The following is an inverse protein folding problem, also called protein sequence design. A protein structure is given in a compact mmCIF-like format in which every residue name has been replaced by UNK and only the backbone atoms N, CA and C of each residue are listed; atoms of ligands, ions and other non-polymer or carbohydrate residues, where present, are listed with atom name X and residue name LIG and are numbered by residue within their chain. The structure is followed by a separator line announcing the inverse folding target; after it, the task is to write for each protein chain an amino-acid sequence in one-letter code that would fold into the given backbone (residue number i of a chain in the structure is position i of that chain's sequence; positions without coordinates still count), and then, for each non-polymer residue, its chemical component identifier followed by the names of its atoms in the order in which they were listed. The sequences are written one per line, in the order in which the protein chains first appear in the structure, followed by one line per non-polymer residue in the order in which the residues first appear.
data_IF_890096448034
#
_entry.id   IF_890096448034
#
_cell.length_a   1.000
_cell.length_b   1.000
_cell.length_c   1.000
_cell.angle_alpha   90.00
_cell.angle_beta   90.00
_cell.angle_gamma   90.00
#
_symmetry.space_group_name_H-M   'P 1'
#
loop_
_entity.id
_entity.type
_entity.pdbx_description
1 polymer ?
#
# COMPACT_ATOMS: atom_id res chain seq x y z
N UNK A 1 9.91 -0.48 1.45
CA UNK A 1 9.42 0.10 0.06
C UNK A 1 8.13 0.98 -0.07
N UNK A 2 7.29 1.12 -1.09
CA UNK A 2 6.40 2.03 -0.63
C UNK A 2 5.13 2.28 0.08
N UNK A 3 5.31 0.33 0.44
CA UNK A 3 3.71 0.17 1.42
C UNK A 3 4.19 0.69 2.44
N UNK A 4 5.32 0.34 3.06
CA UNK A 4 5.80 0.43 4.41
C UNK A 4 5.73 1.86 4.96
N UNK A 5 6.12 2.95 3.67
CA UNK A 5 6.90 4.41 3.58
C UNK A 5 5.24 4.80 3.70
N UNK A 6 4.06 4.64 3.00
CA UNK A 6 2.75 5.16 3.01
C UNK A 6 2.41 4.71 4.66
N UNK A 7 2.16 3.66 5.20
CA UNK A 7 2.28 3.46 6.64
C UNK A 7 2.57 4.07 7.27
N UNK A 8 3.94 4.38 7.39
CA UNK A 8 4.93 5.23 8.16
C UNK A 8 4.03 6.51 8.06
N UNK A 9 3.89 6.78 7.25
CA UNK A 9 2.86 8.49 6.68
C UNK A 9 1.53 8.54 7.89
N UNK A 10 1.01 7.57 7.80
CA UNK A 10 -0.33 7.53 8.42
C UNK A 10 0.19 6.99 9.90
N UNK A 11 0.76 6.59 9.94
CA UNK A 11 1.33 6.34 11.75
C UNK A 11 2.03 7.54 12.84
N UNK A 12 1.64 7.82 13.81
CA UNK A 12 2.35 8.82 14.82
C UNK A 12 3.14 8.14 15.11
N UNK A 13 4.53 8.78 15.15
CA UNK A 13 5.72 9.00 15.91
C UNK A 13 6.79 8.65 15.29
N UNK A 14 6.03 8.30 13.35
CA UNK A 14 7.49 7.57 12.75
C UNK A 14 8.14 8.64 12.09
N UNK A 15 7.55 9.89 12.44
CA UNK A 15 8.36 11.48 11.75
C UNK A 15 7.99 11.38 10.21
N UNK A 16 7.60 10.61 9.66
CA UNK A 16 6.74 10.63 8.54
C UNK A 16 5.71 11.37 8.16
N UNK A 17 5.31 12.32 7.36
CA UNK A 17 3.97 12.88 7.04
C UNK A 17 3.84 12.36 5.67
N UNK A 18 3.94 12.43 4.80
CA UNK A 18 3.67 12.06 3.71
C UNK A 18 4.67 11.26 2.43
N UNK A 19 3.97 10.55 1.74
CA UNK A 19 5.17 9.68 0.74
C UNK A 19 4.42 9.83 -0.44
N UNK A 20 5.28 10.66 -1.55
CA UNK A 20 5.41 10.83 -2.96
C UNK A 20 6.23 10.02 -3.40
N UNK A 21 5.78 9.49 -4.68
CA UNK A 21 6.55 8.38 -5.21
C UNK A 21 5.74 7.98 -6.65
N UNK A 22 6.57 7.07 -7.53
CA UNK A 22 5.48 6.33 -8.69
C UNK A 22 5.75 4.83 -8.17
N UNK A 23 4.63 4.06 -8.32
CA UNK A 23 5.02 2.58 -7.80
C UNK A 23 3.94 1.74 -8.71
N UNK A 24 4.29 0.27 -8.59
CA UNK A 24 3.28 -0.41 -9.55
C UNK A 24 1.78 -0.53 -9.27
N UNK A 25 0.70 -0.84 -9.95
CA UNK A 25 -0.89 -0.54 -9.55
C UNK A 25 -0.85 -1.86 -8.83
N UNK A 26 -0.46 -2.89 -8.35
CA UNK A 26 -0.53 -3.74 -7.70
C UNK A 26 -0.14 -3.15 -5.75
N UNK A 27 0.74 -2.71 -5.83
CA UNK A 27 1.50 -2.06 -4.66
C UNK A 27 0.56 -1.00 -4.33
N UNK A 28 -0.06 -0.69 -5.00
CA UNK A 28 -0.83 1.14 -4.66
C UNK A 28 -2.08 0.37 -4.52
N UNK A 29 -3.15 -0.81 -4.89
CA UNK A 29 -3.96 -1.44 -4.27
C UNK A 29 -3.63 -1.58 -3.02
N UNK A 30 -2.37 -2.49 -2.62
CA UNK A 30 -2.39 -3.37 -1.06
C UNK A 30 -1.92 -1.97 -0.30
N UNK A 31 -1.19 -1.12 -0.77
CA UNK A 31 -1.08 0.58 0.23
C UNK A 31 -2.91 1.03 0.55
N UNK A 32 -3.53 1.06 -1.05
CA UNK A 32 -5.18 1.67 -0.55
C UNK A 32 -5.75 0.76 0.81
N UNK A 33 -5.76 -0.55 0.51
CA UNK A 33 -5.88 -1.52 1.38
C UNK A 33 -6.17 -0.97 3.16
N UNK A 34 -4.44 -1.46 3.31
CA UNK A 34 -3.56 -0.99 4.48
C UNK A 34 -3.99 0.63 4.84
N UNK A 35 -4.56 1.99 4.20
CA UNK A 35 -5.01 3.53 4.16
C UNK A 35 -6.18 3.31 4.46
N UNK A 36 -6.74 2.07 3.82
CA UNK A 36 -8.54 2.12 4.45
C UNK A 36 -8.77 1.39 5.81
N UNK A 37 -8.15 0.60 6.01
CA UNK A 37 -7.78 -0.13 7.24
C UNK A 37 -7.23 0.73 8.64
N UNK A 38 -6.03 1.64 8.34
CA UNK A 38 -5.71 2.41 9.36
C UNK A 38 -6.15 4.14 9.22
N UNK A 39 -6.96 4.17 8.67
CA UNK A 39 -7.30 5.69 8.91
C UNK A 39 -6.74 6.87 7.66
N UNK A 40 -5.56 6.34 6.98
CA UNK A 40 -4.63 7.41 5.68
C UNK A 40 -5.76 7.04 4.76
N UNK A 41 -4.82 8.14 3.72
CA UNK A 41 -5.48 8.51 2.53
C UNK A 41 -4.58 8.53 1.56
N UNK A 42 -4.81 7.69 0.35
CA UNK A 42 -4.01 7.91 -0.66
C UNK A 42 -4.93 8.55 -1.99
N UNK A 43 -3.83 9.26 -2.69
CA UNK A 43 -4.26 9.86 -3.96
C UNK A 43 -3.53 9.28 -5.00
N UNK A 44 -3.71 8.58 -6.24
CA UNK A 44 -2.79 8.56 -7.25
C UNK A 44 -3.36 8.71 -8.14
N UNK A 45 -2.77 8.84 -9.49
CA UNK A 45 -3.31 8.80 -10.91
C UNK A 45 -2.46 7.67 -11.76
N UNK A 46 -3.02 6.96 -13.13
CA UNK A 46 -2.32 6.49 -13.74
C UNK A 46 -0.96 7.67 -14.19
N UNK A 47 -0.15 6.22 -14.44
CA UNK A 47 1.41 6.79 -14.96
C UNK A 47 1.73 6.19 -16.31
N UNK A 48 1.23 5.87 -17.02
CA UNK A 48 1.70 5.39 -18.20
C UNK A 48 3.31 5.83 -18.30
N UNK A 49 4.16 4.43 -18.67
CA UNK A 49 5.72 4.79 -18.97
C UNK A 49 6.25 5.37 -20.62
N UNK A 50 4.80 5.01 -21.90
CA UNK A 50 4.91 5.03 -23.24
C UNK A 50 3.53 5.36 -23.51
N UNK A 51 3.69 5.52 -24.83
CA UNK A 51 2.69 5.84 -25.40
C UNK A 51 1.65 4.95 -25.64
N UNK A 52 2.28 3.39 -25.98
CA UNK A 52 1.64 2.18 -26.28
C UNK A 52 1.13 2.03 -25.15
N UNK A 53 1.73 1.80 -23.68
CA UNK A 53 0.71 1.75 -22.36
C UNK A 53 -0.37 2.93 -22.23
N UNK A 54 -0.29 4.07 -22.34
CA UNK A 54 -0.89 5.24 -22.70
C UNK A 54 -2.28 4.83 -23.25
N UNK A 55 -2.49 3.94 -24.53
CA UNK A 55 -3.10 3.74 -25.64
C UNK A 55 -3.76 2.78 -25.02
N UNK A 56 -3.19 1.59 -24.45
CA UNK A 56 -3.90 0.59 -23.75
C UNK A 56 -4.73 0.86 -22.69
N UNK A 57 -4.12 2.25 -21.79
CA UNK A 57 -5.13 2.36 -20.95
C UNK A 57 -6.58 3.16 -20.98
N UNK A 58 -6.12 3.85 -22.44
CA UNK A 58 -7.23 4.72 -22.89
C UNK A 58 -8.78 3.48 -23.54
N UNK A 59 -7.98 2.59 -24.52
CA UNK A 59 -8.41 1.86 -25.03
C UNK A 59 -8.99 0.66 -24.02
N UNK A 60 -8.79 0.87 -22.71
CA UNK A 60 -9.75 -0.14 -21.26
C UNK A 60 -10.85 0.77 -20.97
N UNK A 61 -10.68 1.97 -21.13
CA UNK A 61 -11.88 2.95 -20.99
C UNK A 61 -10.92 3.98 -19.55
N UNK A 62 -9.95 3.17 -19.46
CA UNK A 62 -9.23 4.67 -18.15
C UNK A 62 -9.64 5.70 -18.51
N UNK A 63 -9.66 6.79 -17.48
CA UNK A 63 -9.62 8.12 -17.36
C UNK A 63 -7.92 8.84 -16.98
N UNK A 64 -7.49 9.11 -17.41
CA UNK A 64 -6.09 9.11 -16.98
C UNK A 64 -5.67 9.94 -16.07
N UNK A 65 -6.61 11.16 -16.40
CA UNK A 65 -6.25 12.71 -15.16
C UNK A 65 -7.46 12.25 -14.26
N UNK A 66 -8.26 11.10 -13.64
CA UNK A 66 -8.90 10.94 -12.75
C UNK A 66 -7.97 10.76 -11.18
N UNK A 67 -8.14 11.28 -10.00
CA UNK A 67 -7.64 11.10 -9.04
C UNK A 67 -8.44 9.81 -8.16
N UNK A 68 -7.46 8.91 -8.27
CA UNK A 68 -7.37 7.41 -7.67
C UNK A 68 -7.72 7.49 -6.03
N UNK A 69 -8.77 7.05 -5.68
CA UNK A 69 -8.69 7.23 -3.67
C UNK A 69 -9.04 5.76 -3.34
N UNK A 70 -8.62 6.05 -2.04
CA UNK A 70 -9.04 4.65 -1.14
C UNK A 70 -10.20 4.06 -1.44
N UNK A 71 -11.26 4.50 -1.57
CA UNK A 71 -12.64 4.50 -1.49
C UNK A 71 -12.82 3.44 -3.25
N UNK A 72 -12.14 4.22 -4.14
CA UNK A 72 -12.08 4.08 -5.66
C UNK A 72 -11.20 2.64 -5.68
N UNK A 73 -10.24 2.98 -5.44
CA UNK A 73 -9.04 1.72 -5.50
C UNK A 73 -9.81 0.20 -4.82
N UNK A 74 -10.14 0.06 -2.93
CA UNK A 74 -11.24 -1.00 -2.49
C UNK A 74 -12.18 -0.41 -2.16
N UNK A 75 -13.24 -0.76 -2.88
CA UNK A 75 -14.82 -0.05 -3.16
C UNK A 75 -15.10 -0.85 -1.95
N UNK A 76 -14.51 -2.02 -1.37
CA UNK A 76 -15.71 -3.00 -0.60
C UNK A 76 -15.60 -1.99 1.21
N UNK A 77 -16.43 -2.43 1.69
CA UNK A 77 -16.56 -1.74 3.08
C UNK A 77 -15.59 -2.70 4.68
N UNK A 78 -15.27 -3.60 4.04
CA UNK A 78 -14.55 -5.18 4.93
C UNK A 78 -13.05 -4.73 3.72
N UNK A 79 -12.25 -4.87 4.44
CA UNK A 79 -10.50 -4.73 4.19
C UNK A 79 -9.91 -5.75 5.06
N UNK A 80 -8.57 -6.58 4.83
CA UNK A 80 -7.58 -6.50 5.40
C UNK A 80 -6.78 -6.57 4.93
N UNK A 81 -5.19 -6.27 6.19
CA UNK A 81 -3.78 -5.89 5.75
C UNK A 81 -3.34 -6.59 6.45
N UNK A 82 -2.62 -7.54 5.71
CA UNK A 82 -1.84 -8.04 7.12
C UNK A 82 -0.17 -8.05 5.99
N UNK A 83 0.93 -8.15 7.30
CA UNK A 83 2.10 -8.03 6.41
C UNK A 83 2.90 -8.51 7.66
N UNK A 84 4.30 -9.39 7.56
CA UNK A 84 4.96 -9.98 7.72
C UNK A 84 6.52 -10.04 7.25
N UNK A 85 7.44 -9.48 8.11
CA UNK A 85 8.71 -9.30 8.25
C UNK A 85 9.30 -9.76 7.67
N UNK A 86 10.02 -10.33 6.55
CA UNK A 86 11.59 -11.27 6.29
C UNK A 86 12.39 -10.82 6.62
N UNK A 87 13.45 -9.85 5.91
CA UNK A 87 13.91 -9.22 7.05
C UNK A 87 14.12 -7.65 7.62
N UNK A 88 15.57 -7.17 8.51
CA UNK A 88 15.02 -6.11 8.98
C UNK A 88 14.10 -4.84 8.29
N UNK A 89 13.17 -4.22 8.65
CA UNK A 89 13.09 -2.63 8.28
C UNK A 89 12.23 -2.28 8.85
N UNK A 90 11.78 -0.44 9.39
CA UNK A 90 11.39 0.08 9.94
C UNK A 90 10.11 -0.05 10.93
N UNK A 91 9.19 -0.84 9.82
CA UNK A 91 8.23 -1.07 10.32
C UNK A 91 7.86 -2.58 10.76
N UNK A 92 8.42 -3.56 10.60
CA UNK A 92 8.37 -4.62 11.32
C UNK A 92 9.96 -5.36 10.89
N UNK A 93 10.49 -6.08 12.29
CA UNK A 93 11.51 -6.74 12.27
C UNK A 93 11.48 -8.27 11.52
N UNK A 94 12.45 -8.28 10.96
CA UNK A 94 12.69 -10.00 9.72
C UNK A 94 12.86 -11.02 10.48
N UNK A 95 12.60 -12.38 9.96
CA UNK A 95 12.69 -13.71 10.71
C UNK A 95 14.05 -13.51 11.50
N UNK A 96 13.38 -13.73 13.23
CA UNK A 96 14.81 -14.73 13.64
C UNK A 96 14.74 -16.19 13.94
N UNK A 97 15.61 -16.28 13.43
CA UNK A 97 15.86 -18.09 13.18
C UNK A 97 16.79 -18.28 14.89
N UNK A 98 16.47 -19.77 15.64
CA UNK A 98 16.65 -20.40 16.63
C UNK A 98 17.03 -21.87 16.20
N UNK A 99 18.20 -22.32 16.98
CA UNK A 99 18.06 -23.77 17.44
C UNK A 99 16.51 -24.53 16.87
N UNK A 100 15.48 -24.32 17.55
CA UNK A 100 14.73 -24.88 17.62
C UNK A 100 13.58 -24.51 16.98
N UNK A 101 13.94 -23.58 15.84
CA UNK A 101 12.87 -22.82 15.32
C UNK A 101 13.01 -21.30 14.93
N UNK A 102 11.99 -20.44 14.72
CA UNK A 102 11.99 -19.22 14.24
C UNK A 102 10.89 -18.26 14.77
N UNK A 103 11.05 -17.20 15.32
CA UNK A 103 10.05 -16.03 15.42
C UNK A 103 10.04 -15.40 14.34
N UNK A 104 8.87 -14.74 13.84
CA UNK A 104 7.92 -13.95 12.86
C UNK A 104 7.33 -13.00 13.76
N UNK A 105 7.40 -11.66 13.12
CA UNK A 105 6.18 -10.51 13.41
C UNK A 105 5.63 -10.38 12.26
N UNK A 106 4.44 -9.56 12.47
CA UNK A 106 3.29 -9.26 11.58
C UNK A 106 2.76 -8.23 12.30
N UNK A 107 1.85 -6.91 11.28
CA UNK A 107 1.28 -6.09 11.58
C UNK A 107 -0.04 -6.53 10.32
N UNK A 108 -1.34 -6.62 11.31
CA UNK A 108 -2.68 -7.21 11.03
C UNK A 108 -3.57 -6.06 11.39
N UNK A 109 -3.93 -5.39 10.00
CA UNK A 109 -5.25 -5.04 10.02
C UNK A 109 -6.30 -4.46 9.64
N UNK A 110 -7.53 -4.44 10.02
CA UNK A 110 -9.10 -4.99 9.31
C UNK A 110 -10.11 -3.24 9.43
N UNK A 111 -10.48 -3.29 8.69
CA UNK A 111 -11.40 -2.53 8.12
C UNK A 111 -13.16 -2.71 8.05
N UNK A 112 -13.95 -2.78 8.89
CA UNK A 112 -14.96 -3.34 9.39
C UNK A 112 -16.41 -2.36 9.36
N UNK A 113 -17.17 -2.23 8.70
CA UNK A 113 -18.62 -1.48 8.76
C UNK A 113 -19.00 -1.31 10.50
#
# INVERSE_FOLDING_TARGET
GDVAGAIAACRPGTGVDMLMGIGGTPEGIITAVAMKCMGGEIQGKLWPRNDEERQKAIDAGHDLDRVLTNDILVSGENAFFCATGVTNGDMLRGVTYRPNGATTRSLEVAAMP
#
